data_IF_092826508763
#
_entry.id   IF_092826508763
#
_cell.length_a   1.000
_cell.length_b   1.000
_cell.length_c   1.000
_cell.angle_alpha   90.00
_cell.angle_beta   90.00
_cell.angle_gamma   90.00
#
_symmetry.space_group_name_H-M   'P 1'
#
loop_
_entity.id
_entity.type
_entity.pdbx_description
1 polymer ?
#
# COMPACT_ATOMS: atom_id res chain seq x y z
N UNK A 1 -8.90 -8.07 -5.98
CA UNK A 1 -9.87 -7.27 -5.12
C UNK A 1 -9.32 -6.93 -3.80
N UNK A 2 -9.29 -8.32 -3.17
CA UNK A 2 -9.30 -8.67 -1.97
C UNK A 2 -8.21 -7.55 -1.16
N UNK A 3 -7.36 -7.48 -1.68
CA UNK A 3 -6.28 -6.48 -1.24
C UNK A 3 -6.73 -4.91 -1.20
N UNK A 4 -7.26 -4.84 -2.36
CA UNK A 4 -7.99 -3.18 -2.03
C UNK A 4 -8.92 -3.02 -1.04
N UNK A 5 -9.78 -4.20 -0.77
CA UNK A 5 -10.92 -3.85 0.50
C UNK A 5 -10.07 -4.06 1.75
N UNK A 6 -9.41 -4.77 2.03
CA UNK A 6 -8.18 -4.17 3.36
C UNK A 6 -8.24 -3.16 3.95
N UNK A 7 -7.30 -2.58 2.62
CA UNK A 7 -6.77 -1.49 2.52
C UNK A 7 -7.79 -0.21 2.73
N UNK A 8 -9.30 -0.66 2.39
CA UNK A 8 -10.24 0.35 2.34
C UNK A 8 -10.51 0.15 4.15
N UNK A 9 -10.68 -1.10 4.65
CA UNK A 9 -10.65 -1.36 6.07
C UNK A 9 -10.14 -0.53 6.80
N UNK A 10 -8.60 -0.56 6.68
CA UNK A 10 -7.62 0.05 7.55
C UNK A 10 -7.89 1.83 7.08
N UNK A 11 -7.90 2.43 6.26
CA UNK A 11 -8.57 3.69 6.04
C UNK A 11 -9.69 4.33 7.01
N UNK A 12 -10.62 3.46 6.55
CA UNK A 12 -11.72 3.80 7.22
C UNK A 12 -11.42 3.87 9.15
N UNK A 13 -10.87 2.80 9.21
CA UNK A 13 -10.30 2.57 11.01
C UNK A 13 -9.43 4.13 11.17
N UNK A 14 -8.83 4.10 10.47
CA UNK A 14 -8.05 5.86 10.57
C UNK A 14 -8.42 6.70 10.67
N UNK A 15 -9.82 6.98 9.56
CA UNK A 15 -10.58 7.92 9.85
C UNK A 15 -11.23 8.13 10.95
N UNK A 16 -11.94 6.68 11.61
CA UNK A 16 -12.97 6.07 12.84
C UNK A 16 -11.86 7.17 14.05
N UNK A 17 -10.37 6.39 14.02
CA UNK A 17 -9.85 7.09 14.85
C UNK A 17 -9.64 8.57 15.22
N UNK A 18 -8.86 9.46 13.81
CA UNK A 18 -9.43 10.70 13.68
C UNK A 18 -10.14 11.40 14.22
N UNK A 19 -11.42 10.61 14.02
CA UNK A 19 -12.61 11.34 14.21
C UNK A 19 -12.93 11.48 15.67
N UNK A 20 -12.73 10.07 16.15
CA UNK A 20 -13.06 9.65 17.80
C UNK A 20 -11.74 10.80 19.04
N UNK A 21 -10.71 11.16 18.07
CA UNK A 21 -10.01 11.93 18.81
C UNK A 21 -9.59 13.27 19.13
N UNK A 22 -10.63 13.56 17.90
CA UNK A 22 -10.93 15.20 17.07
C UNK A 22 -9.53 15.40 16.89
N UNK A 23 -8.74 14.34 16.20
CA UNK A 23 -7.70 14.88 15.71
C UNK A 23 -7.82 14.22 14.35
N UNK A 24 -7.15 15.22 13.83
CA UNK A 24 -6.96 14.74 12.01
C UNK A 24 -5.74 14.15 11.91
N UNK A 25 -4.48 14.86 12.11
CA UNK A 25 -3.28 14.64 12.72
C UNK A 25 -2.99 12.96 12.25
N UNK A 26 -3.75 12.57 13.57
CA UNK A 26 -3.29 11.16 14.09
C UNK A 26 -4.07 10.34 12.74
N UNK A 27 -4.86 10.83 11.96
CA UNK A 27 -5.56 9.92 10.66
C UNK A 27 -4.85 10.43 9.39
N UNK A 28 -3.90 11.15 9.30
CA UNK A 28 -2.51 11.79 8.54
C UNK A 28 -1.62 10.39 8.48
N UNK A 29 -1.31 10.51 9.71
CA UNK A 29 0.58 9.85 10.30
C UNK A 29 -0.37 8.21 9.61
N UNK A 30 -1.54 7.71 10.52
CA UNK A 30 -1.85 6.23 10.56
C UNK A 30 -2.15 6.20 9.09
N UNK A 31 -2.95 6.54 8.48
CA UNK A 31 -3.19 6.17 6.77
C UNK A 31 -2.11 6.84 6.13
N UNK A 32 -1.44 7.82 5.87
CA UNK A 32 0.35 8.20 5.38
C UNK A 32 1.20 6.76 5.74
N UNK A 33 1.49 7.07 6.60
CA UNK A 33 2.44 5.93 7.15
C UNK A 33 1.95 4.12 6.62
N UNK A 34 0.83 3.64 6.43
CA UNK A 34 0.42 2.50 6.35
C UNK A 34 0.43 2.86 4.76
N UNK A 35 -0.06 3.84 4.52
CA UNK A 35 -0.13 3.63 2.90
C UNK A 35 1.60 3.59 2.16
N UNK A 36 2.46 3.90 2.44
CA UNK A 36 4.00 4.23 2.35
C UNK A 36 4.71 2.89 2.33
N UNK A 37 4.07 2.40 3.82
CA UNK A 37 4.85 0.89 4.44
C UNK A 37 4.38 -0.16 3.02
N UNK A 38 2.92 -0.01 2.63
CA UNK A 38 2.92 -1.14 1.61
C UNK A 38 3.00 -1.13 0.17
N UNK A 39 3.57 0.32 -0.42
CA UNK A 39 4.25 0.64 -1.52
C UNK A 39 5.63 0.37 -1.04
N UNK A 40 6.66 0.28 -0.51
CA UNK A 40 7.87 0.13 0.53
C UNK A 40 8.21 -1.37 0.24
N UNK A 41 7.44 -1.80 0.77
CA UNK A 41 7.25 -3.35 1.02
C UNK A 41 7.31 -3.91 -0.03
N UNK A 42 6.79 -4.16 -0.70
CA UNK A 42 6.27 -4.97 -1.78
C UNK A 42 7.78 -4.13 -3.03
N UNK A 43 8.15 -3.04 -3.10
CA UNK A 43 9.08 -2.40 -3.78
C UNK A 43 10.72 -3.08 -3.34
N UNK A 44 10.77 -3.57 -1.87
CA UNK A 44 12.05 -3.72 -1.08
C UNK A 44 12.41 -5.38 -1.20
N UNK A 45 11.07 -6.10 -1.40
CA UNK A 45 10.90 -7.37 -1.62
C UNK A 45 11.56 -7.79 -2.91
N UNK A 46 10.77 -6.96 -4.19
CA UNK A 46 10.99 -7.43 -5.61
C UNK A 46 12.46 -6.57 -5.90
N UNK A 47 13.26 -5.93 -5.27
CA UNK A 47 14.75 -6.08 -5.12
C UNK A 47 15.39 -6.98 -5.13
N UNK A 48 15.15 -7.48 -3.83
CA UNK A 48 16.11 -8.65 -3.30
C UNK A 48 16.14 -10.25 -3.99
N UNK A 49 14.85 -10.04 -5.05
CA UNK A 49 14.50 -11.63 -5.68
C UNK A 49 15.77 -11.60 -6.94
N UNK A 50 16.99 -10.99 -7.32
CA UNK A 50 17.27 -11.00 -7.95
C UNK A 50 18.64 -12.11 -8.08
N UNK A 51 18.39 -13.31 -7.77
CA UNK A 51 19.77 -14.16 -7.92
C UNK A 51 19.05 -15.40 -8.15
N UNK A 52 19.12 -15.97 -9.64
CA UNK A 52 19.10 -17.00 -9.73
C UNK A 52 19.24 -17.13 -11.27
N UNK A 53 20.61 -17.75 -11.40
CA UNK A 53 21.20 -17.66 -13.06
C UNK A 53 20.66 -18.63 -13.95
N UNK A 54 19.69 -19.34 -13.53
CA UNK A 54 19.23 -19.96 -14.34
C UNK A 54 17.75 -20.51 -14.73
N UNK A 55 17.19 -19.42 -15.36
CA UNK A 55 15.70 -19.58 -15.50
C UNK A 55 15.42 -19.60 -16.93
N UNK A 56 14.33 -20.37 -17.59
CA UNK A 56 14.66 -20.39 -18.79
C UNK A 56 13.39 -18.76 -19.17
N UNK A 57 13.07 -18.82 -20.67
CA UNK A 57 13.02 -17.62 -21.00
C UNK A 57 11.07 -17.46 -20.66
N UNK A 58 10.32 -18.66 -20.29
CA UNK A 58 9.23 -19.03 -19.77
C UNK A 58 8.87 -18.52 -18.43
N UNK A 59 10.04 -18.70 -17.64
CA UNK A 59 10.19 -18.95 -16.30
C UNK A 59 10.43 -16.93 -15.67
N UNK A 60 10.94 -16.88 -16.76
CA UNK A 60 11.40 -15.27 -16.99
C UNK A 60 10.13 -14.58 -16.79
N UNK A 61 9.01 -14.55 -17.67
CA UNK A 61 8.14 -13.89 -18.08
C UNK A 61 7.06 -13.85 -17.32
N UNK A 62 7.00 -15.38 -16.14
CA UNK A 62 6.23 -15.80 -15.41
C UNK A 62 6.30 -14.68 -13.98
N UNK A 63 7.51 -15.31 -13.58
CA UNK A 63 8.17 -14.28 -12.74
C UNK A 63 7.63 -12.52 -12.87
N UNK A 64 8.02 -12.22 -14.19
CA UNK A 64 7.66 -10.41 -13.77
C UNK A 64 6.25 -10.12 -13.85
N UNK A 65 5.11 -10.84 -14.56
CA UNK A 65 3.58 -11.38 -14.87
C UNK A 65 3.45 -11.66 -12.61
N UNK A 66 4.22 -12.42 -11.94
CA UNK A 66 4.06 -12.46 -10.54
C UNK A 66 4.55 -11.24 -9.54
N UNK A 67 5.50 -10.54 -10.32
CA UNK A 67 6.47 -9.56 -9.62
C UNK A 67 5.12 -8.35 -9.87
N UNK A 68 4.72 -7.70 -11.15
CA UNK A 68 3.50 -6.58 -11.10
C UNK A 68 2.24 -7.00 -10.66
N UNK A 69 1.94 -8.57 -10.56
CA UNK A 69 1.02 -8.75 -9.79
C UNK A 69 1.15 -8.44 -7.98
N UNK A 70 2.04 -8.76 -7.49
CA UNK A 70 2.26 -8.12 -6.25
C UNK A 70 1.94 -6.83 -5.83
N UNK A 71 2.94 -6.16 -6.88
CA UNK A 71 2.89 -4.62 -7.01
C UNK A 71 1.55 -3.77 -7.21
N UNK A 72 0.53 -4.34 -8.61
CA UNK A 72 -0.55 -3.88 -8.27
C UNK A 72 -1.66 -4.39 -7.03
N UNK A 73 -1.09 -5.39 -6.04
CA UNK A 73 -1.88 -5.89 -5.18
C UNK A 73 -1.80 -4.34 -4.19
N UNK A 74 0.01 -4.20 -3.74
CA UNK A 74 0.37 -3.51 -2.88
C UNK A 74 -0.14 -1.73 -3.02
N UNK A 75 0.05 -1.69 -4.86
CA UNK A 75 -0.41 -0.52 -4.79
C UNK A 75 -2.37 0.00 -4.69
N UNK A 76 -3.10 -1.23 -4.72
CA UNK A 76 -4.62 -1.20 -4.77
C UNK A 76 -4.58 -1.00 -3.50
N UNK A 77 -3.73 -1.65 -2.16
CA UNK A 77 -4.03 -1.51 -0.86
C UNK A 77 -4.07 0.08 -0.58
N UNK A 78 -2.27 0.38 -0.81
CA UNK A 78 -1.81 1.90 -0.87
C UNK A 78 -3.06 3.08 -0.96
N UNK A 79 -3.80 2.85 -2.45
CA UNK A 79 -4.70 3.81 -3.00
C UNK A 79 -5.45 4.61 -2.00
N UNK A 80 -6.53 3.82 -1.09
CA UNK A 80 -7.64 4.17 -0.39
C UNK A 80 -7.18 4.66 0.95
N UNK A 81 -5.79 3.89 0.98
CA UNK A 81 -5.12 4.67 2.49
C UNK A 81 -4.41 6.30 2.06
N UNK A 82 -3.35 6.61 0.91
CA UNK A 82 -3.40 7.91 0.25
C UNK A 82 -4.34 8.94 0.47
N UNK A 83 -5.38 7.80 -0.57
CA UNK A 83 -6.49 9.18 -0.69
C UNK A 83 -7.01 9.66 0.91
N UNK A 84 -7.30 8.83 1.67
CA UNK A 84 -7.43 9.46 3.31
C UNK A 84 -6.17 10.48 3.55
N UNK A 85 -5.55 9.95 3.70
CA UNK A 85 -4.28 10.85 4.25
C UNK A 85 -4.23 12.43 3.57
N UNK A 86 -4.30 12.08 2.20
CA UNK A 86 -4.64 13.59 1.45
C UNK A 86 -5.25 14.33 1.90
N UNK A 87 -7.03 13.60 2.24
CA UNK A 87 -8.17 14.17 3.04
C UNK A 87 -8.04 14.69 3.87
N UNK A 88 -7.44 14.02 4.68
CA UNK A 88 -7.25 14.57 6.39
C UNK A 88 -5.92 15.85 6.77
N UNK A 89 -5.57 15.71 5.89
CA UNK A 89 -4.30 16.93 5.18
C UNK A 89 -5.05 18.01 5.28
N UNK A 90 -5.63 17.92 4.20
CA UNK A 90 -6.64 18.88 3.63
C UNK A 90 -7.77 19.25 4.61
N UNK A 91 -8.04 18.85 5.60
CA UNK A 91 -8.90 19.40 6.74
C UNK A 91 -7.95 19.12 8.06
N UNK A 92 -6.45 19.35 8.00
CA UNK A 92 -6.03 19.70 9.13
C UNK A 92 -5.71 21.04 9.05
N UNK A 93 -4.88 21.65 7.36
CA UNK A 93 -4.21 22.51 7.46
C UNK A 93 -5.55 23.89 7.04
#
# INVERSE_FOLDING_TARGET
MKSFLIGLVVALAALLIGYLADDWSLAYWIAGAVGLLALLWEGLIASRRSSSARSTSSEKRREQREKLAKMRRAFYFALPNLIVAIIALMIFE
#
